data_IF_294115148722
#
_entry.id   IF_294115148722
#
_cell.length_a   1.000
_cell.length_b   1.000
_cell.length_c   1.000
_cell.angle_alpha   90.00
_cell.angle_beta   90.00
_cell.angle_gamma   90.00
#
_symmetry.space_group_name_H-M   'P 1'
#
loop_
_entity.id
_entity.type
_entity.pdbx_description
1 polymer ?
#
# COMPACT_ATOMS: atom_id res chain seq x y z
N UNK A 1 16.46 5.96 6.97
CA UNK A 1 16.36 4.69 6.15
C UNK A 1 15.52 5.24 5.07
N UNK A 2 15.08 4.85 4.07
CA UNK A 2 13.69 5.09 2.85
C UNK A 2 12.40 4.39 3.17
N UNK A 3 11.43 4.73 3.36
CA UNK A 3 10.25 4.10 3.20
C UNK A 3 9.30 4.96 2.05
N UNK A 4 8.49 3.73 1.15
CA UNK A 4 7.76 4.13 0.54
C UNK A 4 6.68 3.68 0.93
N UNK A 5 5.33 4.30 0.47
CA UNK A 5 4.10 4.20 1.20
C UNK A 5 3.45 4.14 -0.48
N UNK A 6 2.99 2.92 -0.54
CA UNK A 6 2.06 2.88 -1.92
C UNK A 6 0.90 2.76 -1.49
N UNK A 7 -0.17 3.99 -1.12
CA UNK A 7 -2.00 3.39 -1.23
C UNK A 7 -2.30 3.53 -2.51
N UNK A 8 -3.69 3.35 -2.53
CA UNK A 8 -4.95 3.16 -3.01
C UNK A 8 -6.03 2.50 -3.30
N UNK A 9 -7.15 2.26 -4.02
CA UNK A 9 -8.35 1.30 -3.86
C UNK A 9 -7.78 -0.07 -3.90
N UNK A 10 -8.45 -1.06 -3.19
CA UNK A 10 -8.42 -2.49 -3.21
C UNK A 10 -8.05 -3.08 -5.01
N UNK A 11 -7.46 -3.94 -5.08
CA UNK A 11 -7.42 -4.42 -6.20
C UNK A 11 -6.59 -2.92 -7.79
N UNK A 12 -6.25 -2.58 -7.42
CA UNK A 12 -5.32 -1.13 -8.07
C UNK A 12 -3.80 -1.85 -8.35
N UNK A 13 -2.92 -2.63 -7.85
CA UNK A 13 -2.01 -3.17 -7.98
C UNK A 13 -1.28 -2.84 -7.03
N UNK A 14 -1.14 -2.28 -5.76
CA UNK A 14 -0.35 -1.95 -4.89
C UNK A 14 0.68 -2.70 -4.64
N UNK A 15 0.23 -4.22 -4.44
CA UNK A 15 0.95 -5.44 -3.76
C UNK A 15 1.49 -6.09 -4.65
N UNK A 16 1.38 -6.16 -6.25
CA UNK A 16 2.38 -6.37 -7.42
C UNK A 16 2.98 -5.64 -7.65
N UNK A 17 2.99 -4.19 -7.77
CA UNK A 17 3.96 -3.01 -7.56
C UNK A 17 5.07 -2.96 -6.59
N UNK A 18 4.31 -2.70 -5.61
CA UNK A 18 5.49 -3.26 -4.31
C UNK A 18 6.44 -4.20 -4.00
N UNK A 19 5.88 -5.27 -4.64
CA UNK A 19 6.59 -6.34 -4.92
C UNK A 19 7.84 -6.29 -5.91
N UNK A 20 7.31 -6.26 -7.13
CA UNK A 20 8.15 -5.70 -8.02
C UNK A 20 9.32 -5.24 -7.48
N UNK A 21 8.85 -3.99 -6.91
CA UNK A 21 10.05 -2.45 -6.49
C UNK A 21 11.14 -3.95 -5.53
N UNK A 22 10.94 -4.31 -4.66
CA UNK A 22 11.65 -5.37 -3.83
C UNK A 22 12.53 -6.18 -4.59
N UNK A 23 12.07 -6.78 -5.17
CA UNK A 23 12.52 -7.92 -6.24
C UNK A 23 13.74 -7.45 -7.35
N UNK A 24 13.64 -5.78 -7.55
CA UNK A 24 14.19 -5.29 -8.48
C UNK A 24 15.35 -4.55 -7.15
N UNK A 25 15.12 -4.15 -6.11
CA UNK A 25 15.58 -3.53 -5.41
C UNK A 25 16.52 -4.64 -3.68
N UNK A 26 17.65 -4.77 -4.16
CA UNK A 26 18.33 -5.66 -2.74
C UNK A 26 17.99 -5.07 -1.44
N UNK A 27 18.44 -5.74 -0.45
CA UNK A 27 17.70 -5.31 1.04
C UNK A 27 16.49 -4.59 1.00
N UNK A 28 15.53 -4.86 0.28
CA UNK A 28 14.16 -4.36 0.46
C UNK A 28 13.70 -4.77 1.34
N UNK A 29 12.82 -4.42 2.61
CA UNK A 29 11.52 -5.39 3.22
C UNK A 29 10.31 -4.92 2.52
N UNK A 30 9.55 -5.26 2.37
CA UNK A 30 8.27 -5.46 1.83
C UNK A 30 7.01 -5.67 3.47
N UNK A 31 6.10 -4.93 3.34
CA UNK A 31 5.11 -4.51 4.42
C UNK A 31 3.60 -4.91 3.58
N UNK A 32 2.82 -5.46 3.44
CA UNK A 32 1.45 -5.64 3.24
C UNK A 32 0.80 -5.52 4.80
N UNK A 33 -0.09 -3.59 4.91
CA UNK A 33 -0.85 -3.40 6.01
C UNK A 33 -1.88 -4.67 6.62
N UNK A 34 -2.35 -5.48 5.57
CA UNK A 34 -3.10 -6.40 5.22
C UNK A 34 -2.94 -7.35 6.19
N UNK A 35 -1.52 -7.83 6.39
CA UNK A 35 -0.95 -8.38 7.22
C UNK A 35 -0.60 -8.48 8.70
N UNK A 36 -0.50 -6.79 8.69
CA UNK A 36 0.13 -6.12 10.18
C UNK A 36 -1.61 -6.24 11.50
N UNK A 37 -3.16 -6.74 10.33
CA UNK A 37 -4.04 -7.09 10.75
C UNK A 37 -4.93 -8.25 10.72
N UNK A 38 -4.26 -9.46 10.39
CA UNK A 38 -4.80 -10.31 9.84
C UNK A 38 -5.72 -11.10 11.00
N UNK A 39 -6.56 -10.98 11.49
CA UNK A 39 -7.32 -11.35 12.66
C UNK A 39 -8.61 -12.33 12.05
N UNK A 40 -9.12 -13.11 12.39
CA UNK A 40 -9.78 -14.46 11.92
C UNK A 40 -11.19 -14.58 13.23
N UNK A 41 -12.62 -14.09 13.29
CA UNK A 41 -12.77 -13.58 11.41
C UNK A 41 -12.18 -11.83 11.63
N UNK A 42 -11.81 -11.51 9.97
CA UNK A 42 -11.84 -10.43 9.86
C UNK A 42 -12.36 -9.06 10.27
N UNK A 43 -11.98 -8.26 11.18
CA UNK A 43 -12.33 -7.00 11.84
C UNK A 43 -11.41 -5.68 11.49
N UNK A 44 -12.15 -4.65 10.49
CA UNK A 44 -11.49 -3.42 10.13
C UNK A 44 -11.65 -1.93 10.99
N UNK A 45 -12.19 -2.19 12.23
CA UNK A 45 -12.31 -0.91 12.78
C UNK A 45 -11.20 -0.35 13.28
N UNK A 46 -11.66 0.76 14.04
CA UNK A 46 -10.69 1.84 14.46
C UNK A 46 -9.49 1.22 15.45
N UNK A 47 -9.88 0.78 16.76
CA UNK A 47 -8.64 -0.27 17.02
C UNK A 47 -7.90 -1.16 16.47
N UNK A 48 -8.40 -1.98 15.83
CA UNK A 48 -7.97 -2.38 14.83
C UNK A 48 -6.96 -2.60 13.84
N UNK A 49 -7.52 -1.13 12.82
CA UNK A 49 -6.25 -0.40 12.24
C UNK A 49 -5.09 1.00 13.30
N UNK A 50 -5.62 1.03 14.51
CA UNK A 50 -4.99 1.24 15.21
C UNK A 50 -3.53 0.28 16.06
N UNK A 51 -3.95 -0.93 16.16
CA UNK A 51 -2.85 -1.42 16.12
C UNK A 51 -2.15 -1.85 15.11
N UNK A 52 -2.33 -2.23 14.04
CA UNK A 52 -1.96 -2.83 12.72
C UNK A 52 -1.15 -1.34 12.02
N UNK A 53 -1.08 -0.27 12.53
CA UNK A 53 -0.41 0.77 12.87
C UNK A 53 1.08 0.55 13.73
N UNK A 54 0.40 0.48 14.68
CA UNK A 54 1.62 0.28 15.75
C UNK A 54 2.57 -1.09 14.80
N UNK A 55 2.22 -1.93 14.85
CA UNK A 55 2.73 -3.02 14.35
C UNK A 55 3.30 -3.00 13.08
N UNK A 56 3.28 -2.07 11.89
CA UNK A 56 3.93 -1.05 10.98
C UNK A 56 4.95 -0.68 11.96
N UNK A 57 4.53 0.29 12.28
CA UNK A 57 5.99 1.05 12.76
C UNK A 57 6.93 0.49 13.71
N UNK A 58 6.40 -0.96 14.60
CA UNK A 58 7.24 -1.42 14.86
C UNK A 58 8.40 -2.34 14.18
N UNK A 59 7.87 -2.86 13.21
CA UNK A 59 8.58 -3.59 12.25
C UNK A 59 9.24 -2.94 11.70
N UNK A 60 9.17 -1.77 11.29
CA UNK A 60 9.60 -0.66 9.98
C UNK A 60 11.40 -0.08 11.14
N UNK A 61 10.90 -0.06 12.81
CA UNK A 61 11.82 0.70 13.62
C UNK A 61 13.23 -0.42 13.81
N UNK A 62 12.37 -2.17 13.48
CA UNK A 62 13.13 -3.08 13.88
C UNK A 62 13.95 -3.49 12.42
N UNK A 63 13.96 -2.88 11.01
CA UNK A 63 14.18 -2.87 9.98
C UNK A 63 15.72 -1.81 9.87
N UNK A 64 15.35 -0.65 10.47
CA UNK A 64 16.26 0.20 10.58
C UNK A 64 17.48 -0.21 11.50
N UNK A 65 17.62 -0.97 12.48
CA UNK A 65 18.61 -1.54 12.96
C UNK A 65 19.09 -2.81 11.98
N UNK A 66 18.40 -3.55 11.54
CA UNK A 66 19.08 -4.18 10.57
C UNK A 66 19.87 -3.91 9.39
N UNK A 67 21.10 -3.90 9.30
CA UNK A 67 22.53 -3.69 8.49
C UNK A 67 22.56 -3.83 6.90
N UNK A 68 21.27 -5.45 7.43
CA UNK A 68 20.76 -5.54 5.48
C UNK A 68 19.89 -5.02 4.81
N UNK A 69 19.06 -4.44 5.75
CA UNK A 69 17.68 -3.44 4.78
C UNK A 69 17.85 -2.24 5.22
N UNK A 70 17.80 -1.94 3.53
CA UNK A 70 18.34 -0.94 2.85
C UNK A 70 17.01 0.30 3.24
N UNK A 71 16.04 -0.33 2.77
CA UNK A 71 14.59 0.28 2.36
C UNK A 71 13.05 -0.44 2.71
N UNK A 72 12.15 0.15 2.95
CA UNK A 72 10.99 -0.31 3.27
C UNK A 72 9.80 0.32 2.25
N UNK A 73 9.39 -1.15 1.58
CA UNK A 73 8.24 -0.78 0.70
C UNK A 73 7.01 -0.93 1.62
N UNK A 74 6.20 -0.53 1.55
CA UNK A 74 4.77 -0.42 2.76
C UNK A 74 3.73 -0.08 1.63
N UNK A 75 2.80 -1.50 1.33
CA UNK A 75 1.92 -1.28 0.47
C UNK A 75 0.34 -1.21 1.47
N UNK A 76 -0.41 -0.71 1.57
CA UNK A 76 -1.52 -0.77 2.56
C UNK A 76 -2.71 -0.02 1.80
N UNK A 77 -4.24 -0.18 1.99
CA UNK A 77 -5.85 0.53 1.86
C UNK A 77 -5.38 1.44 2.97
N UNK A 78 -5.15 2.67 2.79
CA UNK A 78 -5.50 3.80 3.71
C UNK A 78 -6.93 4.95 3.29
N UNK A 79 -7.56 4.36 3.23
CA UNK A 79 -8.77 5.47 3.20
C UNK A 79 -9.04 6.23 4.29
N UNK A 80 -8.65 5.73 5.48
CA UNK A 80 -8.72 7.07 6.51
C UNK A 80 -7.95 8.02 6.69
N UNK A 81 -7.74 8.80 6.52
CA UNK A 81 -6.78 10.43 7.30
C UNK A 81 -5.98 10.05 8.03
N UNK A 82 -6.48 9.79 9.10
CA UNK A 82 -6.10 9.19 10.35
C UNK A 82 -5.48 8.40 10.44
N UNK A 83 -5.71 7.40 9.50
CA UNK A 83 -4.52 6.12 9.91
C UNK A 83 -3.23 6.78 8.69
N UNK A 84 -2.92 7.30 7.89
CA UNK A 84 -2.66 7.65 6.94
C UNK A 84 -1.79 8.79 7.66
N UNK A 85 -2.20 9.41 8.58
CA UNK A 85 -1.11 10.68 9.13
C UNK A 85 -0.87 10.09 10.32
N UNK A 86 -1.05 9.14 10.83
CA UNK A 86 -0.32 8.31 11.95
C UNK A 86 0.69 7.50 11.36
N UNK A 87 0.48 7.30 10.20
CA UNK A 87 2.08 6.20 9.57
C UNK A 87 2.81 7.31 9.12
N UNK A 88 2.21 8.54 8.78
CA UNK A 88 3.32 9.10 8.03
C UNK A 88 4.09 10.22 9.58
N UNK A 89 3.28 10.39 11.06
CA UNK A 89 4.14 11.06 12.06
C UNK A 89 5.01 10.00 12.67
N UNK A 90 4.71 8.88 12.80
CA UNK A 90 5.15 7.27 13.36
C UNK A 90 6.76 7.56 12.57
N UNK A 91 6.66 7.10 11.26
CA UNK A 91 7.90 7.36 10.42
C UNK A 91 8.84 8.80 10.69
N UNK A 92 8.06 9.45 10.70
CA UNK A 92 8.96 11.03 10.97
C UNK A 92 9.58 10.89 12.57
N UNK A 93 8.51 10.46 13.56
CA UNK A 93 9.81 9.99 14.62
C UNK A 93 10.62 9.15 14.82
N UNK A 94 10.46 8.20 13.67
CA UNK A 94 11.22 7.25 13.39
C UNK A 94 12.73 7.39 12.42
N UNK A 95 12.63 9.13 12.35
CA UNK A 95 13.64 9.90 11.18
C UNK A 95 13.64 9.28 9.81
N UNK A 96 12.49 8.40 9.51
CA UNK A 96 12.63 7.87 7.95
C UNK A 96 11.97 9.33 7.13
N UNK A 97 13.09 8.75 5.69
CA UNK A 97 12.58 9.22 4.29
C UNK A 97 11.51 8.71 3.83
N UNK A 98 10.78 9.44 3.99
CA UNK A 98 9.06 8.97 3.55
C UNK A 98 8.67 9.38 1.82
N UNK A 99 8.27 8.72 1.11
CA UNK A 99 7.92 8.72 -0.01
C UNK A 99 6.71 7.96 0.01
N UNK A 100 5.72 8.59 -0.17
CA UNK A 100 4.39 8.66 -0.56
C UNK A 100 3.77 8.52 -2.34
N UNK A 101 2.72 7.93 -2.65
CA UNK A 101 2.91 7.73 -3.73
C UNK A 101 1.19 6.99 -4.02
N UNK A 102 0.11 7.25 -4.36
CA UNK A 102 -1.57 6.85 -4.30
C UNK A 102 -1.50 6.15 -5.76
N UNK A 103 -2.13 4.87 -6.18
CA UNK A 103 -2.46 4.84 -7.05
C UNK A 103 -3.49 4.63 -7.34
N UNK A 104 -4.03 4.85 -8.94
CA UNK A 104 -5.61 5.06 -9.23
C UNK A 104 -5.57 4.33 -10.61
N UNK A 105 -6.31 4.36 -10.98
CA UNK A 105 -7.02 3.80 -12.24
C UNK A 105 -8.42 4.06 -12.29
N UNK A 106 -8.93 4.34 -13.66
CA UNK A 106 -10.57 4.25 -13.78
C UNK A 106 -11.42 2.71 -13.60
N UNK A 107 -12.29 3.33 -13.26
CA UNK A 107 -13.72 1.91 -13.24
C UNK A 107 -13.33 0.85 -14.06
N UNK A 108 -13.35 1.00 -14.85
CA UNK A 108 -13.61 -0.35 -16.38
C UNK A 108 -11.76 -1.22 -16.00
N UNK A 109 -10.66 -0.54 -15.95
CA UNK A 109 -9.60 -0.92 -15.91
C UNK A 109 -9.56 -1.37 -14.29
N UNK A 110 -10.21 -1.22 -13.17
CA UNK A 110 -10.12 -1.81 -11.88
C UNK A 110 -11.47 -3.00 -12.00
N UNK A 111 -12.19 -2.86 -12.63
CA UNK A 111 -13.62 -3.98 -13.44
C UNK A 111 -12.61 -5.24 -13.54
N UNK A 112 -12.24 -4.86 -14.51
CA UNK A 112 -10.76 -5.87 -15.71
C UNK A 112 -10.36 -6.62 -14.36
N UNK A 113 -9.13 -5.72 -13.66
CA UNK A 113 -8.07 -6.43 -13.01
C UNK A 113 -9.08 -7.37 -11.76
N UNK A 114 -9.98 -6.93 -11.55
CA UNK A 114 -10.66 -7.37 -10.37
C UNK A 114 -11.17 -8.90 -10.74
N UNK A 115 -12.06 -9.08 -12.00
CA UNK A 115 -12.35 -10.30 -12.46
C UNK A 115 -11.44 -11.24 -12.94
N UNK A 116 -10.04 -11.02 -13.12
CA UNK A 116 -8.80 -11.73 -13.72
C UNK A 116 -7.98 -12.09 -12.35
N UNK A 117 -8.55 -11.47 -11.17
CA UNK A 117 -7.51 -11.79 -9.91
C UNK A 117 -8.37 -13.16 -8.81
N UNK A 118 -7.80 -14.17 -9.77
CA UNK A 118 -8.09 -15.73 -8.77
C UNK A 118 -8.10 -15.92 -7.65
N UNK A 119 -6.95 -15.03 -7.34
CA UNK A 119 -5.45 -15.60 -5.86
C UNK A 119 -5.90 -15.07 -4.99
N UNK A 120 -7.30 -13.73 -4.71
CA UNK A 120 -7.48 -13.45 -4.08
C UNK A 120 -8.85 -13.75 -3.42
N UNK A 121 -9.27 -13.91 -2.04
CA UNK A 121 -10.45 -14.55 -1.52
C UNK A 121 -11.20 -13.32 -1.09
N UNK A 122 -11.08 -12.16 -1.16
CA UNK A 122 -11.36 -10.56 -0.84
C UNK A 122 -11.65 -10.08 -2.29
N UNK A 123 -11.71 -10.84 -3.90
CA UNK A 123 -12.60 -10.34 -4.77
C UNK A 123 -13.53 -10.57 -4.82
N UNK A 124 -14.27 -10.62 -3.91
CA UNK A 124 -16.21 -10.66 -4.07
C UNK A 124 -16.81 -9.47 -4.81
N UNK A 125 -17.67 -9.48 -5.28
CA UNK A 125 -18.57 -8.51 -6.13
C UNK A 125 -19.19 -7.13 -4.90
N UNK A 126 -19.06 -7.75 -3.42
CA UNK A 126 -19.59 -7.06 -2.53
C UNK A 126 -17.99 -5.99 -2.13
N UNK A 127 -16.86 -6.61 -2.13
CA UNK A 127 -16.07 -5.74 -2.14
C UNK A 127 -15.27 -4.72 -3.24
N UNK A 128 -16.04 -5.47 -4.05
CA UNK A 128 -15.68 -4.45 -5.70
C UNK A 128 -16.67 -3.33 -5.47
N UNK A 129 -17.85 -2.97 -5.36
CA UNK A 129 -18.67 -1.94 -5.24
C UNK A 129 -17.68 -1.14 -3.91
N UNK A 130 -17.42 -1.29 -2.98
CA UNK A 130 -16.55 -0.84 -1.91
C UNK A 130 -15.41 -0.21 -2.51
N UNK A 131 -14.50 -0.95 -3.38
CA UNK A 131 -13.62 -0.31 -4.17
C UNK A 131 -13.62 0.60 -5.12
N UNK A 132 -14.88 0.48 -5.87
CA UNK A 132 -15.76 1.42 -6.69
C UNK A 132 -15.64 2.55 -6.51
N UNK A 133 -16.46 2.45 -5.34
CA UNK A 133 -16.74 3.84 -4.15
C UNK A 133 -15.94 4.30 -4.01
N UNK A 134 -14.42 3.93 -3.76
CA UNK A 134 -13.39 4.97 -3.54
C UNK A 134 -12.55 5.50 -4.10
N UNK A 135 -13.03 5.29 -5.21
CA UNK A 135 -12.06 6.12 -6.44
C UNK A 135 -12.44 6.98 -6.57
N UNK A 136 -12.76 7.94 -6.22
CA UNK A 136 -12.93 9.19 -6.10
C UNK A 136 -12.45 9.95 -5.24
N UNK A 137 -11.79 9.13 -3.65
CA UNK A 137 -11.47 9.42 -2.88
C UNK A 137 -9.81 9.70 -3.12
N UNK A 138 -9.30 8.37 -3.34
CA UNK A 138 -7.87 8.48 -3.77
C UNK A 138 -7.30 9.08 -4.93
N UNK A 139 -8.39 9.60 -5.91
CA UNK A 139 -7.97 9.90 -7.20
C UNK A 139 -8.05 11.74 -6.43
N UNK A 140 -8.40 12.05 -5.66
CA UNK A 140 -8.50 13.41 -4.43
C UNK A 140 -7.30 14.07 -3.93
N UNK A 141 -6.44 12.45 -3.87
CA UNK A 141 -5.16 12.46 -2.87
C UNK A 141 -3.95 13.60 -3.77
N UNK A 142 -2.81 13.39 -3.00
CA UNK A 142 -1.38 13.74 -4.00
C UNK A 142 -0.83 12.85 -4.16
N UNK A 143 0.58 13.24 -4.98
CA UNK A 143 1.08 12.07 -5.22
C UNK A 143 0.50 10.80 -5.93
N UNK A 144 -0.55 10.99 -7.35
CA UNK A 144 -1.24 10.33 -7.70
C UNK A 144 -0.50 10.04 -9.03
N UNK A 145 -0.61 8.30 -9.33
CA UNK A 145 0.23 7.67 -10.49
C UNK A 145 -1.52 6.91 -11.21
N UNK A 146 -1.72 7.21 -12.27
CA UNK A 146 -2.91 6.46 -12.75
C UNK A 146 -1.99 5.23 -13.70
N UNK A 147 -2.21 4.10 -13.27
CA UNK A 147 -1.88 2.55 -13.63
C UNK A 147 -2.32 1.80 -14.73
N UNK A 148 -3.89 2.68 -15.29
CA UNK A 148 -4.73 2.50 -16.10
C UNK A 148 -4.29 1.04 -17.60
N UNK A 149 -2.41 2.11 -18.20
CA UNK A 149 -2.79 1.91 -19.42
C UNK A 149 -0.95 1.40 -18.97
N UNK A 150 -0.52 1.47 -17.52
CA UNK A 150 0.57 1.12 -17.15
C UNK A 150 1.18 -0.28 -16.64
N UNK A 151 1.93 -0.86 -17.60
CA UNK A 151 2.67 -1.97 -17.00
C UNK A 151 3.04 -1.70 -15.49
N UNK A 152 3.06 -3.27 -14.76
CA UNK A 152 3.79 -2.73 -13.02
C UNK A 152 5.31 -2.67 -13.10
N UNK A 153 6.08 -2.43 -13.83
CA UNK A 153 7.31 -2.46 -14.28
C UNK A 153 7.35 -0.58 -14.27
N UNK A 154 6.67 0.03 -15.28
CA UNK A 154 6.74 1.52 -15.88
C UNK A 154 5.98 2.01 -13.88
N UNK A 155 5.05 1.22 -13.26
CA UNK A 155 4.77 2.56 -11.82
C UNK A 155 5.83 2.00 -11.38
N UNK A 156 6.55 0.59 -10.92
CA UNK A 156 8.01 0.74 -10.05
C UNK A 156 8.39 2.17 -10.28
N UNK A 157 8.59 1.92 -11.71
CA UNK A 157 10.07 3.01 -12.18
C UNK A 157 9.70 3.88 -11.90
N UNK A 158 8.31 4.58 -12.07
CA UNK A 158 7.82 5.77 -11.49
C UNK A 158 7.94 6.50 -10.10
N UNK A 159 7.58 5.13 -9.33
CA UNK A 159 8.04 5.51 -7.95
C UNK A 159 9.11 5.63 -7.32
N UNK A 160 10.21 4.83 -8.16
CA UNK A 160 11.23 4.84 -7.34
C UNK A 160 12.16 6.23 -8.28
N UNK A 161 11.70 6.85 -9.26
CA UNK A 161 12.31 7.75 -9.70
C UNK A 161 13.34 7.63 -10.62
N UNK A 162 12.80 6.63 -11.48
CA UNK A 162 13.81 5.84 -12.65
C UNK A 162 13.45 6.18 -13.95
#
# INVERSE_FOLDING_TARGET
>A
MKVYIINGPMGVGKTVTGKRIAEKNPGTAFIDGDWCMDIHPFVGNRETRAMAVDNILHMIGNYQKCSECKMVVLVWLMDDREVFQSIVDGLTALKAEVKSITLICDKDALIKRWKNDHNCEWRTDKWLEVSLASLPYFASMKDVIDTGELSVEQVADMIMGE
#
